data_IF_239512644971
#
_entry.id   IF_239512644971
#
_cell.length_a   1.000
_cell.length_b   1.000
_cell.length_c   1.000
_cell.angle_alpha   90.00
_cell.angle_beta   90.00
_cell.angle_gamma   90.00
#
_symmetry.space_group_name_H-M   'P 1'
#
loop_
_entity.id
_entity.type
_entity.pdbx_description
1 polymer ?
#
# COMPACT_ATOMS: atom_id res chain seq x y z
N UNK A 1 31.75 5.02 -12.29
CA UNK A 1 31.53 3.65 -12.23
C UNK A 1 30.68 3.50 -10.71
N UNK A 2 29.54 2.78 -11.54
CA UNK A 2 28.88 2.72 -9.59
C UNK A 2 28.89 0.77 -9.93
N UNK A 3 29.10 0.44 -9.02
CA UNK A 3 28.94 -0.99 -8.60
C UNK A 3 27.79 -1.35 -8.77
N UNK A 4 26.96 -1.94 -9.62
CA UNK A 4 25.43 -2.20 -9.73
C UNK A 4 24.94 -3.63 -9.31
N UNK A 5 25.46 -3.76 -8.32
CA UNK A 5 24.86 -4.02 -6.65
C UNK A 5 24.33 -5.87 -7.37
N UNK A 6 24.33 -6.12 -8.82
CA UNK A 6 23.87 -7.55 -9.24
C UNK A 6 25.10 -8.34 -8.36
N UNK A 7 24.79 -9.02 -7.46
CA UNK A 7 25.44 -10.60 -7.34
C UNK A 7 24.94 -11.16 -8.25
N UNK A 8 25.89 -11.91 -8.64
CA UNK A 8 25.80 -12.65 -10.00
C UNK A 8 24.33 -12.73 -10.45
N UNK A 9 23.58 -12.96 -12.08
CA UNK A 9 22.76 -13.55 -12.40
C UNK A 9 22.60 -15.11 -12.15
N UNK A 10 21.79 -15.73 -11.77
CA UNK A 10 22.03 -16.77 -11.80
C UNK A 10 22.47 -17.56 -13.05
N UNK A 11 23.56 -18.82 -12.77
CA UNK A 11 24.28 -19.25 -14.22
C UNK A 11 23.12 -19.64 -14.87
N UNK A 12 22.71 -19.07 -16.14
CA UNK A 12 22.14 -19.66 -17.15
C UNK A 12 23.33 -20.02 -17.93
N UNK A 13 23.86 -21.12 -17.98
CA UNK A 13 24.55 -21.97 -18.45
C UNK A 13 24.94 -21.38 -20.08
N UNK A 14 26.14 -20.49 -19.52
CA UNK A 14 26.75 -19.10 -20.35
C UNK A 14 27.76 -19.87 -21.90
N UNK A 15 27.05 -21.08 -22.72
CA UNK A 15 28.28 -21.34 -23.66
C UNK A 15 27.13 -21.54 -24.63
N UNK A 16 26.13 -21.85 -24.72
CA UNK A 16 25.04 -22.00 -26.20
C UNK A 16 24.57 -20.61 -26.55
N UNK A 17 24.37 -19.99 -25.89
CA UNK A 17 23.79 -18.79 -26.51
C UNK A 17 24.56 -17.75 -27.67
N UNK A 18 25.94 -17.09 -27.59
CA UNK A 18 26.51 -16.54 -28.00
C UNK A 18 26.72 -17.14 -29.18
N UNK A 19 26.93 -18.23 -29.80
CA UNK A 19 27.01 -18.93 -30.99
C UNK A 19 25.70 -18.70 -31.98
N UNK A 20 24.68 -18.87 -31.01
CA UNK A 20 23.20 -18.54 -31.89
C UNK A 20 23.66 -17.44 -32.27
N UNK A 21 23.58 -16.53 -31.40
CA UNK A 21 23.44 -15.08 -31.40
C UNK A 21 24.16 -14.90 -32.41
N UNK A 22 25.73 -15.48 -32.73
CA UNK A 22 26.30 -14.65 -33.93
C UNK A 22 25.78 -15.18 -35.23
N UNK A 23 25.84 -16.13 -35.27
CA UNK A 23 24.71 -16.87 -36.39
C UNK A 23 23.16 -16.22 -37.29
N UNK A 24 23.00 -16.17 -35.99
CA UNK A 24 21.54 -15.20 -36.13
C UNK A 24 21.87 -14.00 -36.57
N UNK A 25 23.14 -12.93 -36.33
CA UNK A 25 23.44 -12.07 -36.53
C UNK A 25 24.11 -11.75 -38.45
N UNK A 26 24.81 -12.71 -38.50
CA UNK A 26 25.22 -13.21 -39.93
C UNK A 26 23.77 -13.06 -40.43
N UNK A 27 23.13 -13.81 -40.19
CA UNK A 27 21.32 -14.03 -41.71
C UNK A 27 21.21 -12.60 -41.76
N UNK A 28 21.04 -11.70 -40.19
CA UNK A 28 20.45 -10.52 -40.51
C UNK A 28 21.00 -9.59 -41.60
N UNK A 29 22.28 -9.82 -41.20
CA UNK A 29 23.87 -9.24 -42.23
C UNK A 29 23.62 -9.75 -43.53
N UNK A 30 23.24 -10.92 -43.59
CA UNK A 30 22.75 -11.23 -45.26
C UNK A 30 21.38 -10.35 -45.83
N UNK A 31 20.22 -10.56 -44.87
CA UNK A 31 19.24 -10.16 -45.51
C UNK A 31 19.39 -8.39 -45.78
N UNK A 32 20.06 -7.72 -44.67
CA UNK A 32 20.36 -6.29 -44.52
C UNK A 32 21.21 -5.79 -45.85
N UNK A 33 22.35 -6.61 -45.64
CA UNK A 33 23.48 -6.26 -46.50
C UNK A 33 23.01 -6.77 -48.41
N UNK A 34 22.24 -7.55 -48.52
CA UNK A 34 21.71 -7.92 -50.03
C UNK A 34 20.22 -7.18 -50.34
N UNK A 35 19.49 -6.61 -49.33
CA UNK A 35 18.26 -5.87 -49.61
C UNK A 35 17.47 -6.68 -49.90
N UNK A 36 16.90 -7.91 -49.22
CA UNK A 36 16.34 -9.32 -49.71
C UNK A 36 15.00 -8.86 -48.83
N UNK A 37 14.70 -7.87 -47.72
CA UNK A 37 13.85 -6.82 -46.93
C UNK A 37 12.97 -6.25 -47.63
N UNK A 38 11.55 -6.43 -48.29
CA UNK A 38 10.65 -5.43 -48.98
C UNK A 38 10.44 -4.40 -47.91
N UNK A 39 10.79 -3.22 -47.78
CA UNK A 39 10.39 -1.86 -47.38
C UNK A 39 9.74 -1.26 -47.85
N UNK A 40 7.68 -1.46 -47.94
CA UNK A 40 7.07 -1.01 -48.57
C UNK A 40 6.78 0.22 -47.34
N UNK A 41 6.88 1.70 -48.14
CA UNK A 41 5.72 3.04 -47.17
C UNK A 41 4.95 2.25 -46.62
N UNK A 42 4.64 2.28 -45.62
CA UNK A 42 3.63 2.31 -44.38
C UNK A 42 2.87 0.89 -44.21
N UNK A 43 3.88 0.12 -44.78
CA UNK A 43 3.44 -1.47 -44.13
C UNK A 43 4.75 -1.94 -43.96
N UNK A 44 4.65 -3.28 -42.66
CA UNK A 44 5.73 -4.17 -41.84
C UNK A 44 6.43 -4.07 -42.98
N UNK A 45 8.17 -4.37 -42.74
CA UNK A 45 9.02 -5.17 -43.59
C UNK A 45 8.48 -6.21 -43.32
N UNK A 46 8.38 -6.77 -45.00
CA UNK A 46 8.29 -8.03 -45.75
C UNK A 46 9.67 -9.02 -45.84
N UNK A 47 9.72 -10.27 -45.11
CA UNK A 47 10.50 -11.17 -45.21
C UNK A 47 10.17 -12.31 -46.23
N UNK A 48 10.87 -12.11 -47.40
CA UNK A 48 10.23 -13.56 -48.84
C UNK A 48 10.64 -14.51 -48.57
N UNK A 49 12.17 -15.09 -47.39
CA UNK A 49 12.13 -16.04 -46.98
C UNK A 49 12.11 -16.29 -45.43
N UNK A 50 10.99 -17.09 -44.22
CA UNK A 50 11.58 -17.26 -43.40
C UNK A 50 12.09 -18.33 -42.88
N UNK A 51 12.03 -18.85 -41.74
CA UNK A 51 11.97 -20.68 -41.22
C UNK A 51 10.84 -20.94 -41.62
N UNK A 52 9.75 -20.81 -41.70
CA UNK A 52 8.42 -21.34 -42.20
C UNK A 52 7.93 -22.05 -41.67
N UNK A 53 7.58 -23.61 -41.98
CA UNK A 53 7.53 -25.17 -41.07
C UNK A 53 8.42 -25.77 -40.63
N UNK A 54 9.90 -25.28 -41.26
CA UNK A 54 10.88 -26.35 -40.72
C UNK A 54 11.45 -26.32 -39.27
N UNK A 55 10.58 -25.14 -38.35
CA UNK A 55 10.83 -25.21 -36.99
C UNK A 55 8.90 -25.07 -36.58
N UNK A 56 8.68 -25.88 -35.92
CA UNK A 56 7.69 -25.02 -34.92
C UNK A 56 7.23 -23.85 -34.28
N UNK A 57 6.24 -23.64 -33.93
CA UNK A 57 5.97 -22.06 -33.47
C UNK A 57 6.61 -21.99 -32.18
N UNK A 58 6.74 -22.87 -31.48
CA UNK A 58 7.37 -23.02 -29.88
C UNK A 58 9.08 -22.83 -29.92
N UNK A 59 9.37 -24.09 -31.59
CA UNK A 59 11.16 -23.24 -31.18
C UNK A 59 11.05 -22.17 -31.95
N UNK A 60 10.61 -21.27 -32.16
CA UNK A 60 10.73 -20.40 -32.80
C UNK A 60 10.79 -19.28 -31.64
N UNK A 61 9.65 -19.13 -31.15
CA UNK A 61 9.63 -17.87 -29.69
C UNK A 61 10.87 -18.80 -29.22
N UNK A 62 11.53 -19.30 -28.88
CA UNK A 62 12.41 -20.16 -27.72
C UNK A 62 13.52 -19.32 -28.50
N UNK A 63 13.50 -19.52 -29.81
CA UNK A 63 15.01 -19.04 -30.73
C UNK A 63 14.64 -17.32 -30.00
N UNK A 64 13.96 -16.72 -30.34
CA UNK A 64 13.62 -15.28 -30.48
C UNK A 64 13.83 -14.69 -28.84
N UNK A 65 13.59 -15.36 -28.16
CA UNK A 65 13.36 -15.27 -26.30
C UNK A 65 14.67 -15.16 -26.43
N UNK A 66 15.49 -16.55 -26.50
CA UNK A 66 16.86 -16.14 -26.03
C UNK A 66 17.64 -15.14 -26.52
N UNK A 67 17.00 -14.93 -28.52
CA UNK A 67 17.68 -13.78 -28.90
C UNK A 67 17.81 -12.51 -28.28
N UNK A 68 16.43 -12.04 -27.74
CA UNK A 68 15.95 -10.82 -27.04
C UNK A 68 17.03 -10.92 -26.08
N UNK A 69 16.49 -11.95 -24.76
CA UNK A 69 17.43 -11.72 -23.61
C UNK A 69 19.04 -11.44 -24.16
N UNK A 70 19.51 -12.27 -24.92
CA UNK A 70 20.97 -12.08 -24.95
C UNK A 70 21.14 -10.55 -25.39
N UNK A 71 20.51 -10.04 -25.81
CA UNK A 71 20.63 -9.01 -26.93
C UNK A 71 20.50 -7.40 -26.07
N UNK A 72 19.64 -7.81 -24.64
CA UNK A 72 19.39 -7.35 -23.90
C UNK A 72 20.18 -7.25 -22.65
N UNK A 73 20.97 -8.28 -22.25
CA UNK A 73 22.10 -8.55 -20.63
C UNK A 73 23.34 -8.65 -21.26
N UNK A 74 23.48 -8.42 -22.45
CA UNK A 74 25.26 -8.45 -22.94
C UNK A 74 25.49 -7.43 -22.58
N UNK A 75 26.84 -7.84 -21.59
CA UNK A 75 28.06 -6.72 -21.52
C UNK A 75 28.51 -5.50 -21.90
N UNK A 76 28.80 -6.22 -23.25
CA UNK A 76 29.81 -5.40 -24.06
C UNK A 76 28.90 -4.55 -24.84
N UNK A 77 28.86 -3.10 -24.94
CA UNK A 77 28.25 -2.25 -25.10
C UNK A 77 28.30 -2.44 -26.63
N UNK A 78 29.61 -2.44 -27.25
CA UNK A 78 29.47 -2.83 -28.83
C UNK A 78 28.53 -4.23 -29.65
N UNK A 79 28.57 -4.88 -28.88
CA UNK A 79 27.70 -6.26 -29.29
C UNK A 79 26.12 -5.90 -28.92
N UNK A 80 26.28 -5.23 -28.27
CA UNK A 80 24.03 -4.64 -27.38
C UNK A 80 23.99 -4.62 -28.34
N UNK A 81 24.64 -2.88 -28.79
CA UNK A 81 23.69 -2.42 -29.93
C UNK A 81 23.59 -2.93 -31.55
N UNK A 82 24.67 -3.76 -31.58
CA UNK A 82 24.58 -5.00 -32.94
C UNK A 82 23.53 -5.63 -32.80
N UNK A 83 23.20 -6.58 -31.33
CA UNK A 83 22.03 -7.18 -31.23
C UNK A 83 20.90 -6.55 -30.85
N UNK A 84 20.59 -5.64 -30.75
CA UNK A 84 19.79 -4.74 -30.66
C UNK A 84 18.97 -4.57 -31.66
N UNK A 85 19.64 -4.01 -32.40
CA UNK A 85 19.26 -3.79 -33.76
C UNK A 85 19.04 -4.85 -34.83
N UNK A 86 19.37 -6.17 -34.40
CA UNK A 86 19.06 -7.48 -34.82
C UNK A 86 17.93 -7.95 -34.50
N UNK A 87 17.37 -7.53 -33.55
CA UNK A 87 16.15 -8.35 -33.07
C UNK A 87 15.31 -8.06 -33.49
N UNK A 88 14.55 -7.00 -34.31
CA UNK A 88 13.29 -6.75 -35.01
C UNK A 88 12.95 -8.08 -36.09
N UNK A 89 14.44 -8.14 -37.11
CA UNK A 89 14.80 -8.81 -38.37
C UNK A 89 14.67 -10.32 -37.68
N UNK A 90 15.65 -10.81 -36.65
CA UNK A 90 15.33 -11.67 -35.99
C UNK A 90 14.08 -12.35 -35.98
N UNK A 91 13.12 -11.95 -35.36
CA UNK A 91 11.75 -12.27 -35.36
C UNK A 91 11.12 -12.36 -37.00
N UNK A 92 11.43 -11.72 -37.63
CA UNK A 92 10.87 -11.23 -38.87
C UNK A 92 11.11 -12.63 -40.00
N UNK A 93 12.69 -13.02 -40.13
CA UNK A 93 13.32 -14.35 -40.95
C UNK A 93 13.08 -15.65 -39.82
N UNK A 94 12.42 -15.68 -38.87
CA UNK A 94 11.86 -16.57 -37.93
C UNK A 94 10.43 -16.81 -38.81
N UNK A 95 9.48 -15.83 -39.11
CA UNK A 95 8.21 -15.82 -39.04
C UNK A 95 7.68 -15.70 -38.11
N UNK A 96 7.87 -14.82 -37.43
CA UNK A 96 6.92 -14.18 -35.93
C UNK A 96 6.14 -13.03 -36.07
N UNK A 97 4.63 -12.90 -36.02
CA UNK A 97 4.40 -11.99 -36.52
C UNK A 97 5.15 -10.84 -35.06
N UNK A 98 4.57 -9.51 -35.01
CA UNK A 98 5.22 -8.74 -33.99
C UNK A 98 4.34 -8.59 -32.96
N UNK A 99 3.08 -9.27 -32.65
CA UNK A 99 2.03 -9.64 -31.87
C UNK A 99 3.08 -11.11 -30.73
N UNK A 100 3.06 -11.50 -31.90
CA UNK A 100 4.43 -12.78 -31.23
C UNK A 100 5.43 -12.89 -30.51
N UNK A 101 6.37 -11.35 -31.19
CA UNK A 101 7.50 -10.91 -30.86
C UNK A 101 7.04 -10.69 -29.57
N UNK A 102 6.22 -9.70 -28.96
CA UNK A 102 5.84 -9.20 -27.84
C UNK A 102 5.02 -10.26 -27.17
N UNK A 103 4.49 -11.13 -27.10
CA UNK A 103 3.97 -11.87 -26.13
C UNK A 103 5.08 -12.78 -25.96
N UNK A 104 6.28 -13.04 -26.25
CA UNK A 104 7.58 -13.82 -25.81
C UNK A 104 8.19 -12.72 -24.87
N UNK A 105 8.26 -11.56 -25.66
CA UNK A 105 9.28 -10.75 -24.30
C UNK A 105 8.05 -10.36 -23.31
N UNK A 106 6.51 -10.27 -23.25
CA UNK A 106 6.18 -9.96 -21.88
C UNK A 106 6.50 -11.19 -20.99
N UNK A 107 5.89 -12.32 -21.50
CA UNK A 107 6.07 -13.57 -21.07
C UNK A 107 7.99 -14.09 -20.08
N UNK A 108 8.61 -13.91 -21.09
CA UNK A 108 9.90 -13.33 -20.33
C UNK A 108 10.51 -12.27 -19.00
N UNK A 109 10.10 -11.60 -19.37
CA UNK A 109 9.92 -10.17 -18.59
C UNK A 109 9.40 -10.63 -17.43
N UNK A 110 7.86 -10.89 -17.71
CA UNK A 110 7.10 -11.72 -16.30
C UNK A 110 7.72 -12.43 -15.49
N UNK A 111 8.64 -13.46 -16.23
CA UNK A 111 9.39 -14.83 -15.53
C UNK A 111 10.12 -14.23 -14.88
N UNK A 112 11.13 -12.83 -15.44
CA UNK A 112 11.85 -12.50 -14.40
C UNK A 112 11.91 -11.43 -13.51
N UNK A 113 10.54 -10.67 -14.21
CA UNK A 113 10.45 -9.64 -12.76
C UNK A 113 9.65 -10.68 -11.59
N UNK A 114 8.99 -11.97 -11.96
CA UNK A 114 8.60 -12.71 -10.97
C UNK A 114 9.71 -13.07 -9.78
N UNK A 115 10.65 -13.73 -10.59
CA UNK A 115 12.00 -13.80 -9.80
C UNK A 115 12.69 -12.67 -9.34
N UNK A 116 13.04 -12.04 -9.47
CA UNK A 116 13.51 -10.96 -8.82
C UNK A 116 12.64 -10.07 -7.46
N UNK A 117 11.43 -9.93 -7.83
CA UNK A 117 10.94 -9.69 -6.75
C UNK A 117 10.68 -10.72 -5.98
N UNK A 118 10.53 -12.02 -5.89
CA UNK A 118 10.59 -13.42 -4.91
C UNK A 118 11.75 -12.92 -4.31
N UNK A 119 13.09 -12.76 -4.79
CA UNK A 119 14.56 -12.65 -4.30
C UNK A 119 14.73 -12.06 -3.57
N UNK A 120 13.82 -10.41 -4.13
CA UNK A 120 14.36 -9.24 -3.01
C UNK A 120 13.32 -9.90 -1.97
N UNK A 121 12.21 -9.73 -1.72
CA UNK A 121 11.18 -10.45 -1.00
C UNK A 121 11.87 -11.10 -0.33
N UNK A 122 12.43 -12.15 -0.38
CA UNK A 122 13.57 -13.35 0.13
C UNK A 122 14.25 -12.40 1.15
N UNK A 123 15.21 -12.04 0.58
CA UNK A 123 16.37 -11.37 1.27
C UNK A 123 15.90 -10.17 2.40
N UNK A 124 15.43 -9.15 1.74
CA UNK A 124 14.94 -7.97 2.60
C UNK A 124 13.70 -8.01 3.25
N UNK A 125 12.59 -8.92 2.37
CA UNK A 125 11.07 -8.76 3.09
C UNK A 125 10.05 -7.50 2.39
N UNK A 126 10.67 -6.59 2.17
CA UNK A 126 10.47 -5.93 1.12
C UNK A 126 10.75 -5.32 -0.15
N UNK A 127 10.15 -4.65 -0.78
CA UNK A 127 10.72 -4.05 -2.10
C UNK A 127 11.03 -2.51 -1.61
N UNK A 128 12.19 -1.86 -2.58
CA UNK A 128 12.92 -0.77 -1.96
C UNK A 128 12.64 0.27 -2.96
N UNK A 129 12.52 1.40 -2.86
CA UNK A 129 12.25 2.78 -4.15
C UNK A 129 13.24 2.10 -5.54
N UNK A 130 14.34 1.34 -5.46
CA UNK A 130 15.38 1.48 -6.09
C UNK A 130 14.79 0.27 -6.46
N UNK A 131 13.98 -1.10 -6.09
CA UNK A 131 13.45 -2.11 -7.10
C UNK A 131 12.76 -1.85 -7.67
N UNK A 132 11.69 -1.17 -7.65
CA UNK A 132 10.46 -0.56 -8.03
C UNK A 132 11.00 0.44 -9.62
N UNK A 133 11.73 1.18 -9.32
CA UNK A 133 12.32 1.96 -10.13
C UNK A 133 13.08 0.60 -11.72
N UNK A 134 13.54 -0.21 -11.09
CA UNK A 134 13.99 -1.15 -11.97
C UNK A 134 12.96 -2.09 -12.56
N UNK A 135 11.68 -2.30 -11.61
CA UNK A 135 10.73 -3.07 -12.70
C UNK A 135 9.98 -1.93 -13.37
N UNK A 136 9.75 -1.54 -12.69
CA UNK A 136 8.62 0.25 -13.72
C UNK A 136 9.05 1.09 -14.33
N UNK A 137 10.37 0.63 -14.36
CA UNK A 137 11.02 1.66 -15.15
C UNK A 137 12.17 1.46 -16.46
N UNK A 138 13.38 0.78 -15.31
CA UNK A 138 14.42 0.18 -16.47
C UNK A 138 13.52 -0.90 -17.41
N UNK A 139 13.33 -1.91 -16.50
CA UNK A 139 13.00 -3.05 -17.86
C UNK A 139 11.74 -2.74 -18.52
N UNK A 140 10.52 -1.78 -18.38
CA UNK A 140 9.92 -1.89 -19.55
C UNK A 140 10.84 -0.93 -21.01
N UNK A 141 11.48 0.34 -20.66
CA UNK A 141 12.54 0.76 -21.61
C UNK A 141 13.69 -0.33 -21.72
N UNK A 142 14.27 -0.72 -21.52
CA UNK A 142 15.27 -2.15 -21.54
C UNK A 142 14.64 -3.26 -22.40
N UNK A 143 13.16 -3.51 -22.70
CA UNK A 143 12.96 -4.59 -22.99
C UNK A 143 11.74 -4.21 -24.27
N UNK A 144 11.85 -2.63 -24.42
CA UNK A 144 11.07 -2.10 -25.39
C UNK A 144 9.15 -2.69 -25.09
N UNK A 145 8.44 -2.37 -23.80
CA UNK A 145 7.37 -3.23 -23.97
C UNK A 145 6.85 -2.55 -22.90
N UNK A 146 5.64 -2.14 -22.69
CA UNK A 146 4.79 -1.73 -22.14
C UNK A 146 5.12 -1.29 -20.97
N UNK A 147 4.91 -0.23 -20.50
CA UNK A 147 5.26 0.21 -18.89
C UNK A 147 4.19 -0.49 -18.17
N UNK A 148 2.54 -0.49 -18.30
CA UNK A 148 1.87 -0.62 -18.05
C UNK A 148 1.79 -2.08 -17.55
N UNK A 149 2.12 -2.96 -18.32
CA UNK A 149 2.53 -4.21 -18.06
C UNK A 149 3.46 -4.56 -16.71
N UNK A 150 4.26 -3.88 -16.57
CA UNK A 150 5.20 -4.48 -15.38
C UNK A 150 4.66 -3.47 -14.15
N UNK A 151 4.06 -2.45 -14.68
CA UNK A 151 3.54 -1.33 -13.13
C UNK A 151 2.11 -2.51 -12.60
N UNK A 152 1.54 -3.04 -13.55
CA UNK A 152 0.32 -4.31 -13.21
C UNK A 152 1.14 -5.60 -12.32
N UNK A 153 2.10 -5.85 -12.42
CA UNK A 153 3.00 -7.12 -12.35
C UNK A 153 3.40 -6.75 -10.86
N UNK A 154 3.81 -5.46 -11.22
CA UNK A 154 4.34 -5.03 -9.43
C UNK A 154 3.38 -4.48 -8.46
N UNK A 155 2.18 -4.19 -9.33
CA UNK A 155 0.99 -3.78 -8.20
C UNK A 155 0.42 -5.16 -7.94
N UNK A 156 0.13 -6.06 -8.34
CA UNK A 156 -0.22 -7.45 -8.08
C UNK A 156 0.30 -8.03 -6.98
N UNK A 157 1.75 -7.66 -6.83
CA UNK A 157 2.49 -8.39 -6.10
C UNK A 157 2.98 -7.64 -4.72
N UNK A 158 3.02 -6.11 -4.63
CA UNK A 158 2.39 -5.28 -3.86
C UNK A 158 1.51 -5.56 -2.97
N UNK A 159 0.35 -5.74 -3.48
CA UNK A 159 -1.04 -6.11 -2.86
C UNK A 159 -1.53 -6.81 -1.60
N UNK A 160 -0.07 -8.27 -2.46
CA UNK A 160 0.08 -9.37 -1.17
C UNK A 160 0.78 -9.21 0.24
N UNK A 161 1.55 -8.15 -0.35
CA UNK A 161 3.10 -7.10 0.59
C UNK A 161 1.98 -6.77 1.55
N UNK A 162 1.03 -5.36 0.97
CA UNK A 162 0.30 -4.59 2.17
C UNK A 162 -0.74 -5.10 3.11
N UNK A 163 -1.15 -6.36 1.96
CA UNK A 163 -2.02 -7.48 2.77
C UNK A 163 -1.26 -7.68 3.93
N UNK A 164 0.24 -8.69 3.56
CA UNK A 164 0.49 -9.03 4.94
C UNK A 164 0.84 -8.25 6.04
N UNK A 165 1.23 -6.81 5.40
CA UNK A 165 1.39 -5.67 6.59
C UNK A 165 -0.15 -5.32 7.26
N UNK A 166 -1.03 -4.87 6.50
CA UNK A 166 -1.92 -4.87 7.21
C UNK A 166 -2.51 -6.25 8.49
N UNK A 167 -2.11 -7.32 7.67
CA UNK A 167 -2.62 -8.34 8.62
C UNK A 167 -1.69 -8.27 9.71
N UNK A 168 -0.32 -7.88 9.90
CA UNK A 168 0.47 -7.96 10.73
C UNK A 168 0.10 -6.66 11.85
N UNK A 169 -0.24 -5.87 11.00
CA UNK A 169 -0.56 -4.01 12.35
C UNK A 169 -1.75 -5.07 13.15
N UNK A 170 -2.70 -5.59 12.18
CA UNK A 170 -4.01 -5.94 13.49
C UNK A 170 -3.70 -6.66 14.46
N UNK A 171 -2.38 -7.91 14.12
CA UNK A 171 -2.29 -8.63 15.12
C UNK A 171 -0.80 -8.13 16.53
N UNK A 172 -0.90 -7.56 15.72
CA UNK A 172 0.10 -6.08 16.88
C UNK A 172 -0.77 -6.12 18.19
N UNK A 173 -0.22 -6.72 20.00
CA UNK A 173 -0.62 -6.13 20.53
C UNK A 173 -1.39 -4.47 20.86
N UNK A 174 -0.41 -3.94 20.48
CA UNK A 174 -1.24 -2.07 20.11
C UNK A 174 -0.74 -1.71 18.96
N UNK A 175 -1.38 -1.27 18.26
CA UNK A 175 -1.51 -0.62 16.87
C UNK A 175 -1.25 1.19 17.21
N UNK A 176 -0.44 1.66 16.36
CA UNK A 176 -0.84 3.40 16.55
C UNK A 176 -1.22 4.16 15.05
N UNK A 177 -1.79 5.13 15.30
CA UNK A 177 -2.04 5.63 14.10
C UNK A 177 -1.62 6.12 13.25
N UNK A 178 0.26 6.48 13.67
CA UNK A 178 1.22 6.35 12.79
C UNK A 178 1.30 5.25 11.92
N UNK A 179 1.25 4.27 12.54
CA UNK A 179 1.11 2.66 11.16
C UNK A 179 0.25 2.64 10.42
N UNK A 180 -1.16 3.23 11.14
CA UNK A 180 -2.21 3.11 10.16
C UNK A 180 -2.02 4.39 9.27
N UNK A 181 -0.96 5.29 9.61
CA UNK A 181 -1.27 6.71 8.49
C UNK A 181 -0.13 5.56 7.58
N UNK A 182 0.86 5.42 7.73
CA UNK A 182 1.72 4.97 7.57
C UNK A 182 1.58 3.70 5.84
N UNK A 183 0.57 2.92 6.23
CA UNK A 183 -0.01 1.80 5.38
C UNK A 183 -1.12 2.49 4.01
N UNK A 184 -1.77 3.87 5.01
CA UNK A 184 -2.64 4.67 4.14
C UNK A 184 -1.62 4.98 2.76
N UNK A 185 -0.31 5.89 3.30
CA UNK A 185 0.41 6.40 2.38
C UNK A 185 1.17 5.37 1.75
N UNK A 186 1.65 4.14 1.72
CA UNK A 186 1.78 3.17 1.03
C UNK A 186 0.88 2.68 0.48
N UNK A 187 -0.16 2.44 0.61
CA UNK A 187 -1.20 1.78 -0.50
C UNK A 187 -1.56 2.73 -1.58
N UNK A 188 -1.59 4.13 -1.10
CA UNK A 188 -1.97 5.22 -2.01
C UNK A 188 -0.83 5.60 -2.97
N UNK A 189 0.11 5.27 -2.21
CA UNK A 189 1.64 5.57 -3.74
C UNK A 189 1.20 4.09 -4.94
N UNK A 190 0.79 3.10 -4.30
CA UNK A 190 0.48 2.47 -5.49
C UNK A 190 -0.93 2.14 -6.14
N UNK A 191 -1.47 3.49 -6.34
CA UNK A 191 -2.49 3.83 -6.30
C UNK A 191 -3.98 2.66 -6.43
N UNK A 192 -3.91 2.06 -5.09
CA UNK A 192 -4.36 1.36 -4.78
C UNK A 192 -5.81 1.57 -3.78
N UNK A 193 -6.39 0.97 -3.06
CA UNK A 193 -7.52 0.94 -1.90
C UNK A 193 -7.41 -0.15 -1.19
N UNK A 194 -7.49 0.74 0.10
CA UNK A 194 -7.82 0.13 1.60
C UNK A 194 -9.13 -1.18 1.36
N UNK A 195 -10.21 -0.45 0.85
CA UNK A 195 -11.61 -1.00 1.06
C UNK A 195 -11.81 -2.41 -0.30
N UNK A 196 -10.77 -1.70 -1.53
CA UNK A 196 -11.51 -2.86 -2.44
C UNK A 196 -10.21 -3.44 -3.07
N UNK A 197 -9.07 -3.20 -2.98
CA UNK A 197 -7.84 -3.81 -3.44
C UNK A 197 -6.94 -5.03 -2.47
N UNK A 198 -7.31 -4.24 -1.02
CA UNK A 198 -6.25 -4.80 -0.11
C UNK A 198 -6.84 -6.52 0.13
N UNK A 199 -8.33 -6.68 -0.14
CA UNK A 199 -9.28 -7.30 0.45
C UNK A 199 -9.60 -7.07 1.58
N UNK A 200 -9.29 -6.58 2.37
CA UNK A 200 -9.74 -6.70 4.01
C UNK A 200 -10.77 -6.68 4.49
N UNK A 201 -11.38 -8.02 5.23
CA UNK A 201 -12.81 -7.73 5.93
C UNK A 201 -12.95 -6.59 6.64
N UNK A 202 -14.81 -6.51 6.32
CA UNK A 202 -15.44 -5.21 6.95
C UNK A 202 -14.62 -5.12 8.52
N UNK A 203 -14.87 -6.04 9.41
CA UNK A 203 -13.95 -6.21 10.85
C UNK A 203 -12.47 -5.67 10.91
N UNK A 204 -12.05 -5.76 9.90
CA UNK A 204 -10.64 -5.38 9.90
C UNK A 204 -10.17 -3.66 9.53
N UNK A 205 -11.31 -3.48 8.62
CA UNK A 205 -10.91 -2.22 8.03
C UNK A 205 -12.15 -1.48 9.41
N UNK A 206 -12.71 -1.92 10.24
CA UNK A 206 -13.61 -1.17 10.95
C UNK A 206 -12.48 -1.19 12.12
N UNK A 207 -11.29 -1.88 12.45
CA UNK A 207 -10.74 -1.97 13.55
C UNK A 207 -9.29 -1.44 13.27
N UNK A 208 -8.81 -0.53 12.50
CA UNK A 208 -8.17 0.54 11.53
C UNK A 208 -8.89 2.22 11.51
N UNK A 209 -9.87 2.10 11.13
CA UNK A 209 -11.35 3.44 11.60
C UNK A 209 -11.29 3.65 13.21
N UNK A 210 -11.23 2.14 13.32
CA UNK A 210 -11.22 2.52 15.88
C UNK A 210 -9.45 3.34 16.15
N UNK A 211 -8.63 3.10 15.78
CA UNK A 211 -7.60 3.67 15.74
C UNK A 211 -7.51 5.09 15.23
N UNK A 212 -7.47 5.44 14.11
CA UNK A 212 -7.17 6.66 13.72
C UNK A 212 -8.87 7.12 14.63
N UNK A 213 -9.55 7.09 14.23
CA UNK A 213 -10.55 8.14 14.89
C UNK A 213 -10.28 8.24 16.40
N UNK A 214 -9.66 6.94 17.67
CA UNK A 214 -9.81 7.17 18.62
C UNK A 214 -8.91 8.59 19.02
N UNK A 215 -7.64 8.48 18.19
CA UNK A 215 -6.02 9.69 18.21
C UNK A 215 -7.24 10.57 17.93
N UNK A 216 -7.68 10.86 16.79
CA UNK A 216 -8.28 11.91 16.62
C UNK A 216 -9.42 12.67 17.32
N UNK A 217 -10.21 12.18 18.36
CA UNK A 217 -10.61 12.07 19.49
C UNK A 217 -10.43 12.93 20.35
N UNK A 218 -9.38 12.04 21.00
CA UNK A 218 -8.01 12.37 22.03
C UNK A 218 -7.40 13.36 22.07
N UNK A 219 -7.06 13.47 20.75
CA UNK A 219 -6.60 15.41 20.14
C UNK A 219 -6.58 16.54 21.21
N UNK A 220 -6.15 17.23 22.35
CA UNK A 220 -6.85 18.44 22.78
C UNK A 220 -6.58 19.27 22.14
N UNK A 221 -5.48 19.43 20.86
CA UNK A 221 -5.11 20.88 20.40
C UNK A 221 -6.37 20.97 18.91
N UNK A 222 -7.38 19.87 18.76
CA UNK A 222 -7.93 19.60 17.33
C UNK A 222 -8.97 20.15 17.72
N UNK A 223 -9.68 21.13 17.46
CA UNK A 223 -11.54 21.49 17.33
C UNK A 223 -12.93 20.32 17.50
N UNK A 224 -13.85 20.33 17.49
CA UNK A 224 -14.78 19.65 17.43
C UNK A 224 -15.30 19.80 16.04
N UNK A 225 -14.88 20.69 14.92
CA UNK A 225 -15.41 20.66 14.13
C UNK A 225 -14.21 19.98 12.84
N UNK A 226 -12.86 20.04 13.53
CA UNK A 226 -11.51 19.84 12.83
C UNK A 226 -11.72 18.25 12.72
N UNK A 227 -12.26 17.88 14.32
CA UNK A 227 -12.58 16.51 14.46
C UNK A 227 -13.55 15.66 13.98
N UNK A 228 -14.63 16.31 13.26
CA UNK A 228 -15.62 15.63 12.52
C UNK A 228 -15.04 15.72 10.40
N UNK A 229 -14.34 16.74 10.58
CA UNK A 229 -13.41 16.34 8.88
C UNK A 229 -12.42 15.18 9.17
N UNK A 230 -11.92 14.65 10.34
CA UNK A 230 -10.74 13.60 10.45
C UNK A 230 -11.41 12.36 10.51
N UNK A 231 -12.75 12.41 10.86
CA UNK A 231 -13.91 11.50 10.90
C UNK A 231 -13.95 11.01 9.78
N UNK A 232 -14.63 11.98 8.76
CA UNK A 232 -15.31 11.79 7.71
C UNK A 232 -13.87 11.57 6.61
N UNK A 233 -12.90 11.84 6.41
CA UNK A 233 -11.11 11.31 5.47
C UNK A 233 -11.34 10.24 6.37
N UNK A 234 -11.14 9.41 7.50
CA UNK A 234 -11.28 8.37 7.87
C UNK A 234 -12.22 7.33 7.59
N UNK A 235 -13.54 8.15 7.22
CA UNK A 235 -14.60 7.07 6.74
C UNK A 235 -14.46 6.85 5.41
N UNK A 236 -13.91 7.66 4.68
CA UNK A 236 -13.78 7.48 3.26
C UNK A 236 -12.64 6.86 3.31
N UNK A 237 -11.47 6.54 3.92
CA UNK A 237 -10.29 6.02 3.48
C UNK A 237 -10.38 4.12 3.90
N UNK A 238 -11.15 4.00 4.26
CA UNK A 238 -12.01 2.75 5.24
C UNK A 238 -13.22 2.28 3.95
N UNK A 239 -13.87 2.70 3.43
CA UNK A 239 -14.73 2.91 2.68
C UNK A 239 -16.24 2.19 3.41
N UNK A 240 -16.23 3.20 4.46
CA UNK A 240 -17.27 2.96 5.66
C UNK A 240 -18.49 3.52 4.80
N UNK A 241 -19.66 3.06 5.38
CA UNK A 241 -21.01 3.51 5.20
C UNK A 241 -21.28 4.51 6.75
N UNK A 242 -21.94 5.63 5.89
CA UNK A 242 -22.22 6.09 7.06
C UNK A 242 -22.68 5.76 8.42
N UNK A 243 -23.99 5.15 8.03
CA UNK A 243 -24.65 3.92 9.67
C UNK A 243 -23.69 3.49 9.93
N UNK A 244 -22.61 2.82 9.41
CA UNK A 244 -21.81 1.76 9.80
C UNK A 244 -20.78 2.56 10.71
N UNK A 245 -20.11 3.87 10.26
CA UNK A 245 -19.42 4.38 11.04
C UNK A 245 -19.56 5.39 12.35
N UNK A 246 -21.08 5.44 12.35
CA UNK A 246 -21.79 6.34 12.98
C UNK A 246 -21.37 5.50 14.56
N UNK A 247 -22.86 3.76 14.04
CA UNK A 247 -22.57 3.28 15.15
C UNK A 247 -21.02 2.52 15.51
N UNK A 248 -20.10 2.35 15.02
CA UNK A 248 -18.83 2.49 15.46
C UNK A 248 -18.24 3.12 16.43
N UNK A 249 -18.36 4.81 15.90
CA UNK A 249 -18.22 5.43 16.78
C UNK A 249 -18.66 6.10 17.79
N UNK A 250 -20.30 5.80 18.14
CA UNK A 250 -21.02 5.65 19.21
C UNK A 250 -20.24 4.52 20.13
N UNK A 251 -20.19 3.31 19.37
CA UNK A 251 -19.33 2.46 20.33
C UNK A 251 -18.54 2.66 20.93
N UNK A 252 -17.40 2.95 20.38
CA UNK A 252 -15.84 3.74 20.50
C UNK A 252 -16.52 4.53 21.51
N UNK A 253 -17.14 5.62 21.76
CA UNK A 253 -16.96 7.02 22.45
C UNK A 253 -17.80 6.40 23.65
N UNK A 254 -18.73 5.05 23.82
CA UNK A 254 -19.09 4.78 25.15
C UNK A 254 -18.06 3.92 25.66
N UNK A 255 -17.42 3.10 25.08
CA UNK A 255 -16.24 2.35 25.66
C UNK A 255 -15.29 3.07 26.04
N UNK A 256 -14.52 3.56 25.18
CA UNK A 256 -13.12 4.93 25.97
C UNK A 256 -13.96 6.13 27.28
N UNK A 257 -15.19 6.79 26.99
CA UNK A 257 -15.68 7.37 28.44
C UNK A 257 -15.85 6.43 29.58
N UNK A 258 -16.20 5.32 29.23
CA UNK A 258 -16.12 4.25 30.38
C UNK A 258 -14.93 3.58 30.90
N UNK A 259 -14.07 3.46 29.86
CA UNK A 259 -12.66 3.33 30.60
C UNK A 259 -12.25 4.48 31.23
N UNK A 260 -11.94 5.75 30.82
CA UNK A 260 -11.63 7.10 31.67
C UNK A 260 -11.71 7.09 32.47
N UNK A 261 -13.21 6.75 32.52
CA UNK A 261 -14.37 6.58 33.97
C UNK A 261 -13.36 5.59 35.55
N UNK A 262 -13.54 4.52 34.81
CA UNK A 262 -12.96 3.07 35.57
C UNK A 262 -11.25 3.83 35.84
N UNK A 263 -10.75 4.01 35.07
CA UNK A 263 -8.93 3.82 35.33
C UNK A 263 -8.94 5.88 36.18
N UNK A 264 -9.76 6.34 36.05
CA UNK A 264 -9.79 7.55 37.04
C UNK A 264 -10.67 7.36 38.60
N UNK A 265 -11.22 6.39 38.70
CA UNK A 265 -11.59 5.55 39.93
C UNK A 265 -10.31 5.08 40.52
N UNK A 266 -9.49 4.32 39.78
CA UNK A 266 -8.49 2.87 39.70
C UNK A 266 -7.42 4.41 40.32
N UNK A 267 -7.22 5.17 39.96
CA UNK A 267 -6.10 6.41 40.09
C UNK A 267 -6.60 6.91 41.57
N UNK A 268 -7.60 7.56 41.41
CA UNK A 268 -8.21 7.86 42.92
C UNK A 268 -8.00 6.99 44.24
N UNK A 269 -8.23 6.07 43.77
CA UNK A 269 -7.96 4.73 45.02
C UNK A 269 -6.71 4.54 45.39
N UNK A 270 -5.51 4.77 44.28
CA UNK A 270 -4.12 4.88 44.26
C UNK A 270 -3.63 6.14 45.34
N UNK A 271 -4.54 7.08 45.23
CA UNK A 271 -3.63 8.28 45.47
C UNK A 271 -3.36 8.91 44.74
N UNK A 272 -3.47 8.93 43.09
CA UNK A 272 -2.93 9.02 41.99
C UNK A 272 -4.06 10.18 41.22
N UNK A 273 -4.09 11.23 42.06
CA UNK A 273 -5.02 12.40 41.97
C UNK A 273 -4.62 12.61 40.63
N UNK A 274 -3.19 13.10 40.18
CA UNK A 274 -3.06 13.90 39.33
C UNK A 274 -3.40 13.11 37.81
N UNK A 275 -3.44 11.51 37.52
CA UNK A 275 -3.49 11.20 36.94
C UNK A 275 -5.24 10.40 37.12
N UNK A 276 -5.96 10.56 37.77
CA UNK A 276 -7.29 10.46 38.09
C UNK A 276 -7.80 12.31 37.12
N UNK A 277 -7.14 12.92 37.36
CA UNK A 277 -7.54 14.27 36.85
C UNK A 277 -7.63 14.07 35.12
N UNK A 278 -6.24 13.92 35.07
CA UNK A 278 -5.98 13.49 33.17
C UNK A 278 -6.65 12.56 32.72
N UNK A 279 -7.41 11.21 33.25
CA UNK A 279 -8.29 10.94 32.47
C UNK A 279 -10.14 11.67 33.19
N UNK A 280 -9.88 12.28 33.81
CA UNK A 280 -11.47 12.98 33.80
C UNK A 280 -11.40 14.08 32.22
N UNK A 281 -9.97 14.75 31.85
CA UNK A 281 -9.52 15.19 30.92
C UNK A 281 -10.25 15.10 29.65
N UNK A 282 -9.48 13.83 29.27
CA UNK A 282 -10.02 12.76 28.80
C UNK A 282 -11.53 12.61 28.40
N UNK A 283 -12.14 12.01 29.26
CA UNK A 283 -13.71 12.19 29.63
C UNK A 283 -14.24 13.00 29.04
N UNK A 284 -13.95 15.06 29.43
CA UNK A 284 -14.55 15.66 29.07
C UNK A 284 -14.67 16.14 27.52
N UNK A 285 -13.54 15.70 26.83
CA UNK A 285 -13.03 15.84 25.50
C UNK A 285 -13.66 15.35 24.82
N UNK A 286 -13.92 13.84 25.18
CA UNK A 286 -14.75 13.00 24.83
C UNK A 286 -16.47 12.78 24.49
N UNK A 287 -16.56 14.07 25.83
CA UNK A 287 -18.30 14.20 26.27
C UNK A 287 -18.52 15.42 25.05
N UNK A 288 -17.45 16.24 25.57
CA UNK A 288 -17.69 17.36 24.43
C UNK A 288 -17.83 17.60 22.81
N UNK A 289 -17.08 16.16 22.31
CA UNK A 289 -17.14 16.23 21.23
C UNK A 289 -18.61 15.22 20.44
N UNK A 290 -19.17 14.44 21.81
CA UNK A 290 -20.75 13.76 21.36
C UNK A 290 -21.27 14.65 21.76
N UNK A 291 -21.49 16.17 22.49
CA UNK A 291 -22.81 16.57 22.92
C UNK A 291 -22.71 17.56 21.74
N UNK A 292 -21.48 18.19 20.85
CA UNK A 292 -20.98 19.28 19.32
C UNK A 292 -21.82 18.24 18.20
N UNK A 293 -22.03 17.11 18.09
CA UNK A 293 -22.16 15.89 17.28
C UNK A 293 -23.68 15.23 17.45
N UNK A 294 -24.91 16.08 16.32
CA UNK A 294 -26.18 15.45 16.44
C UNK A 294 -25.95 14.14 16.47
N UNK A 295 -27.00 13.10 17.66
CA UNK A 295 -27.65 11.71 17.29
C UNK A 295 -26.24 10.80 18.12
N UNK A 296 -25.05 11.13 18.23
CA UNK A 296 -24.50 10.77 19.47
C UNK A 296 -24.85 11.06 21.27
N UNK A 297 -25.46 9.65 21.76
CA UNK A 297 -25.97 9.75 23.02
C UNK A 297 -25.22 9.04 23.61
N UNK A 298 -24.21 9.56 24.73
CA UNK A 298 -23.54 9.12 25.63
C UNK A 298 -24.05 8.19 27.32
N UNK A 299 -25.33 7.91 27.15
CA UNK A 299 -26.05 7.25 27.97
C UNK A 299 -25.73 5.78 28.07
N UNK A 300 -24.75 6.03 28.99
CA UNK A 300 -23.77 4.64 29.83
C UNK A 300 -24.05 4.57 30.73
N UNK A 301 -25.01 2.89 31.08
CA UNK A 301 -24.91 2.62 32.36
C UNK A 301 -23.29 2.32 33.05
N UNK A 302 -23.28 3.34 33.97
CA UNK A 302 -22.29 3.52 34.47
C UNK A 302 -21.78 2.53 35.39
N UNK A 303 -20.75 2.14 35.66
CA UNK A 303 -20.35 1.11 36.44
C UNK A 303 -19.38 1.50 37.70
N UNK A 304 -19.77 2.41 37.90
CA UNK A 304 -19.03 3.49 39.00
C UNK A 304 -20.14 3.85 39.68
N UNK A 305 -20.16 4.29 41.18
CA UNK A 305 -21.25 4.49 42.18
C UNK A 305 -21.51 5.79 41.81
N UNK A 306 -22.48 6.19 42.58
CA UNK A 306 -22.84 7.74 41.92
C UNK A 306 -21.46 8.77 42.69
N UNK A 307 -21.54 8.49 44.00
CA UNK A 307 -20.95 8.74 45.27
C UNK A 307 -19.33 8.98 44.56
N UNK A 308 -19.03 8.15 43.73
CA UNK A 308 -17.51 8.44 43.51
C UNK A 308 -17.58 8.90 42.00
N UNK A 309 -18.50 9.31 41.33
CA UNK A 309 -18.37 9.89 40.10
C UNK A 309 -18.69 11.79 40.44
N UNK A 310 -19.20 11.64 41.70
CA UNK A 310 -19.33 13.12 42.28
C UNK A 310 -18.20 13.70 42.91
N UNK A 311 -17.06 13.01 43.68
CA UNK A 311 -16.19 12.93 43.53
C UNK A 311 -14.81 13.23 43.25
N UNK A 312 -14.81 12.52 42.07
CA UNK A 312 -14.11 12.74 40.91
C UNK A 312 -14.47 14.22 40.34
N UNK A 313 -15.88 14.52 39.64
CA UNK A 313 -15.98 15.71 39.57
C UNK A 313 -15.81 17.30 40.37
N UNK A 314 -15.27 16.23 41.59
CA UNK A 314 -15.09 18.04 42.62
C UNK A 314 -13.29 17.93 42.30
N UNK A 315 -13.05 16.88 42.30
CA UNK A 315 -11.43 17.09 42.48
C UNK A 315 -10.85 17.88 40.73
N UNK A 316 -11.74 17.32 39.91
CA UNK A 316 -11.59 17.85 38.27
C UNK A 316 -11.50 19.24 38.50
N UNK A 317 -13.06 20.05 39.00
CA UNK A 317 -13.31 21.59 38.91
C UNK A 317 -12.71 22.31 40.16
N UNK A 318 -12.00 21.07 41.63
CA UNK A 318 -11.20 21.89 42.28
C UNK A 318 -9.40 22.08 41.77
N UNK A 319 -9.02 21.38 40.73
CA UNK A 319 -8.00 20.91 40.41
C UNK A 319 -7.28 21.92 39.87
N UNK A 320 -6.00 22.67 40.15
CA UNK A 320 -5.34 23.59 39.07
C UNK A 320 -4.26 22.86 37.84
N UNK A 321 -4.83 21.63 38.00
CA UNK A 321 -3.99 20.53 36.42
C UNK A 321 -5.11 20.65 35.55
N UNK A 322 -6.67 21.05 36.10
CA UNK A 322 -7.86 21.13 35.19
C UNK A 322 -7.60 22.71 34.51
N UNK A 323 -7.06 23.45 34.89
CA UNK A 323 -6.73 25.26 34.38
C UNK A 323 -5.75 24.81 33.07
N UNK A 324 -5.27 23.84 32.01
CA UNK A 324 -4.79 23.74 30.85
C UNK A 324 -5.73 24.81 30.30
N UNK A 325 -5.31 25.80 29.15
CA UNK A 325 -6.05 26.48 28.14
C UNK A 325 -7.68 26.51 28.30
N UNK A 326 -8.22 26.01 28.65
CA UNK A 326 -9.51 25.84 28.70
C UNK A 326 -9.83 25.66 30.33
N UNK A 327 -10.86 26.59 30.76
CA UNK A 327 -11.33 26.15 32.26
C UNK A 327 -12.36 24.74 31.80
N UNK A 328 -12.52 23.94 33.15
CA UNK A 328 -13.10 22.58 32.84
C UNK A 328 -14.19 22.75 32.97
N UNK A 329 -15.36 22.02 32.25
CA UNK A 329 -16.89 22.65 32.52
C UNK A 329 -17.60 21.32 33.15
N UNK A 330 -17.78 21.37 34.86
CA UNK A 330 -17.98 20.16 35.42
C UNK A 330 -19.70 20.18 34.97
N UNK A 331 -20.16 20.76 34.36
CA UNK A 331 -21.83 20.82 34.16
C UNK A 331 -22.13 19.73 32.93
N UNK A 332 -21.21 20.03 32.00
CA UNK A 332 -20.76 18.74 30.52
C UNK A 332 -20.58 17.50 31.57
N UNK A 333 -19.58 17.29 32.42
CA UNK A 333 -19.80 16.53 33.15
C UNK A 333 -20.57 15.71 34.26
N UNK A 334 -21.09 16.31 34.36
CA UNK A 334 -22.34 16.31 35.61
C UNK A 334 -23.62 15.40 34.65
N UNK A 335 -23.69 16.15 33.45
CA UNK A 335 -24.80 16.15 32.62
C UNK A 335 -24.97 14.41 32.33
N UNK A 336 -23.10 14.47 31.26
CA UNK A 336 -22.27 12.97 30.86
C UNK A 336 -23.20 11.76 31.88
N UNK A 337 -22.49 12.34 33.35
CA UNK A 337 -22.67 11.37 34.40
C UNK A 337 -23.95 10.84 34.75
N UNK A 338 -24.10 11.50 35.02
CA UNK A 338 -26.19 11.47 34.72
C UNK A 338 -25.88 11.72 36.72
N UNK A 339 -25.47 12.80 37.04
CA UNK A 339 -25.59 12.97 38.09
C UNK A 339 -26.77 14.42 38.55
N UNK A 340 -27.03 15.16 37.25
CA UNK A 340 -27.79 16.39 37.21
C UNK A 340 -28.62 15.80 36.19
N UNK A 341 -30.08 15.92 36.23
CA UNK A 341 -31.11 15.60 34.75
C UNK A 341 -30.95 16.62 34.08
N UNK A 342 -30.28 15.58 32.75
CA UNK A 342 -30.39 16.61 31.47
C UNK A 342 -30.90 17.64 31.41
N UNK A 343 -30.99 19.33 31.28
CA UNK A 343 -31.93 19.78 31.29
C UNK A 343 -32.10 19.79 29.58
N UNK A 344 -34.05 19.71 29.16
CA UNK A 344 -34.40 19.17 27.94
C UNK A 344 -34.30 20.94 27.71
N UNK A 345 -33.33 20.38 26.71
CA UNK A 345 -32.88 21.31 25.35
C UNK A 345 -34.07 21.29 24.15
#
# INVERSE_FOLDING_TARGET
GGDMGIQEPPPLEGVRGFKLMTELIKVVDFYLGNKVISEMKDMPPEYPVTVGKLADDKTKEEIYGIFAWNAVTCQDSASRDVWQRAKPHVGGILGLSDADMEKVLIRMVSRWCNMYIKQKMGEQGELTESDIGTLTNWVPQFFGIDKDVTKDMVQATNKGMLVGKALRLLNKPSVTPDDVQKLREEVTAWDLRLEKDLELTRPQLRAFFRVEVTASLEDPDVTNEQKQDMLANSREAFGLADEEAEEELQDLLRQRCRGCLVNAVGDLMQGNEKQAVKQMQRLELLASFAEATDGLELRVNWDVAPAMREKLVKLYSSSPLGSSDKPPDPRLLETTLGLVPAQSA
#
